data_IF_120046407669
#
_entry.id   IF_120046407669
#
_cell.length_a   1.000
_cell.length_b   1.000
_cell.length_c   1.000
_cell.angle_alpha   90.00
_cell.angle_beta   90.00
_cell.angle_gamma   90.00
#
_symmetry.space_group_name_H-M   'P 1'
#
loop_
_entity.id
_entity.type
_entity.pdbx_description
1 polymer ?
#
# COMPACT_ATOMS: atom_id res chain seq x y z
N UNK A 1 22.64 20.43 -4.48
CA UNK A 1 21.31 20.39 -3.61
C UNK A 1 21.96 20.33 -2.32
N UNK A 2 21.90 21.18 -1.38
CA UNK A 2 22.03 21.20 0.27
C UNK A 2 21.14 20.75 1.29
N UNK A 3 21.60 19.74 2.47
CA UNK A 3 20.64 19.03 3.19
C UNK A 3 20.82 20.03 4.51
N UNK A 4 20.02 19.46 5.29
CA UNK A 4 20.27 19.49 7.04
C UNK A 4 19.54 18.71 7.77
N UNK A 5 20.46 17.78 9.05
CA UNK A 5 20.08 16.59 9.63
C UNK A 5 19.47 17.49 11.16
N UNK A 6 18.55 17.19 11.61
CA UNK A 6 18.60 18.13 12.93
C UNK A 6 17.90 16.76 14.12
N UNK A 7 18.52 16.65 14.98
CA UNK A 7 17.55 16.15 15.90
C UNK A 7 16.47 16.91 16.85
N UNK A 8 15.29 16.03 16.78
CA UNK A 8 13.72 16.72 17.40
C UNK A 8 13.73 16.66 19.06
N UNK A 9 14.90 16.76 19.92
CA UNK A 9 14.54 15.90 21.66
C UNK A 9 12.82 15.57 22.12
N UNK A 10 11.72 16.97 21.70
CA UNK A 10 10.46 16.88 21.93
C UNK A 10 9.67 16.05 21.31
N UNK A 11 10.31 15.34 20.30
CA UNK A 11 9.44 14.54 19.35
C UNK A 11 9.28 12.68 19.68
N UNK A 12 8.22 12.43 20.23
CA UNK A 12 7.95 10.97 19.91
C UNK A 12 8.05 10.07 18.53
N UNK A 13 8.74 9.29 19.06
CA UNK A 13 9.01 8.16 17.46
C UNK A 13 10.25 9.02 16.62
N UNK A 14 9.94 9.38 15.24
CA UNK A 14 10.99 9.55 14.65
C UNK A 14 11.98 11.10 14.95
N UNK A 15 13.31 10.97 15.67
CA UNK A 15 13.46 12.09 16.15
C UNK A 15 14.30 12.92 14.96
N UNK A 16 14.81 12.21 13.81
CA UNK A 16 15.92 12.83 13.42
C UNK A 16 15.17 13.73 11.78
N UNK A 17 15.05 14.86 11.57
CA UNK A 17 14.47 15.52 10.78
C UNK A 17 15.40 15.93 9.36
N UNK A 18 15.61 15.49 8.23
CA UNK A 18 16.21 15.90 7.28
C UNK A 18 15.42 17.15 6.60
N UNK A 19 15.59 17.92 6.39
CA UNK A 19 15.30 18.98 5.39
C UNK A 19 16.24 19.26 4.37
N UNK A 20 15.76 19.03 3.30
CA UNK A 20 16.23 19.59 1.68
C UNK A 20 15.62 20.51 0.69
N UNK A 21 16.05 21.51 -0.04
CA UNK A 21 15.98 22.17 -1.07
C UNK A 21 16.07 21.86 -2.51
N UNK A 22 15.37 21.82 -3.16
CA UNK A 22 15.31 21.23 -4.73
C UNK A 22 14.13 21.76 -5.34
N UNK A 23 15.17 22.77 -6.73
CA UNK A 23 14.18 23.60 -7.71
C UNK A 23 13.27 24.62 -7.09
N UNK A 24 13.79 25.33 -5.74
CA UNK A 24 12.96 25.71 -5.14
C UNK A 24 11.59 25.87 -4.07
N UNK A 25 11.49 24.65 -4.08
CA UNK A 25 11.00 24.00 -3.03
C UNK A 25 11.50 23.31 -2.04
N UNK A 26 10.72 23.72 -0.95
CA UNK A 26 11.56 22.99 0.64
C UNK A 26 10.65 21.22 0.74
N UNK A 27 11.58 20.60 1.14
CA UNK A 27 11.34 19.28 1.65
C UNK A 27 11.69 18.61 2.66
N UNK A 28 10.70 18.21 3.73
CA UNK A 28 11.43 17.43 5.02
C UNK A 28 11.15 16.01 4.99
N UNK A 29 11.69 15.11 5.59
CA UNK A 29 11.08 13.49 6.13
C UNK A 29 12.40 13.84 7.59
N UNK A 30 11.42 12.35 8.28
CA UNK A 30 11.81 12.46 9.45
C UNK A 30 12.62 10.80 9.39
N UNK A 31 13.63 10.55 10.63
CA UNK A 31 13.89 8.93 10.52
C UNK A 31 14.07 8.66 11.72
N UNK A 32 14.57 7.74 12.01
CA UNK A 32 14.51 7.02 13.83
C UNK A 32 15.76 7.18 13.42
N UNK A 33 16.86 7.33 13.13
CA UNK A 33 18.70 7.28 13.23
C UNK A 33 18.87 8.66 12.53
N UNK A 34 20.03 8.93 12.75
CA UNK A 34 20.87 10.37 12.49
C UNK A 34 21.39 9.85 10.91
N UNK A 35 21.94 8.41 11.13
CA UNK A 35 23.20 7.66 9.66
C UNK A 35 21.66 7.49 8.70
N UNK A 36 20.25 6.98 8.71
CA UNK A 36 19.50 6.76 7.95
C UNK A 36 18.84 8.30 7.28
N UNK A 37 19.09 9.35 7.93
CA UNK A 37 18.99 10.88 7.99
C UNK A 37 20.43 11.37 6.87
N UNK A 38 21.24 11.04 7.31
CA UNK A 38 22.24 11.30 6.46
C UNK A 38 22.38 10.76 5.43
N UNK A 39 22.27 9.15 5.24
CA UNK A 39 22.31 9.00 3.76
C UNK A 39 21.47 8.97 2.83
N UNK A 40 19.78 9.30 3.50
CA UNK A 40 19.15 9.79 2.44
C UNK A 40 19.22 10.62 1.99
N UNK A 41 19.99 12.38 2.87
CA UNK A 41 20.39 13.36 2.13
C UNK A 41 21.65 13.41 1.30
N UNK A 42 22.27 12.53 1.42
CA UNK A 42 23.44 11.85 0.20
C UNK A 42 22.45 11.33 -1.19
N UNK A 43 22.27 10.81 -0.82
CA UNK A 43 21.45 9.89 -2.34
C UNK A 43 20.65 10.98 -2.96
N UNK A 44 19.85 11.56 -2.25
CA UNK A 44 19.47 13.57 -2.83
C UNK A 44 20.51 14.23 -3.31
N UNK A 45 21.25 14.47 -2.91
CA UNK A 45 22.39 15.52 -3.09
C UNK A 45 23.32 15.14 -4.69
N UNK A 46 23.52 13.79 -5.01
CA UNK A 46 24.33 13.32 -6.52
C UNK A 46 23.33 12.21 -7.12
N UNK A 47 22.13 12.37 -7.75
CA UNK A 47 21.47 11.92 -8.58
C UNK A 47 22.36 11.70 -10.22
N UNK A 48 22.62 12.62 -10.32
CA UNK A 48 23.25 12.38 -11.96
C UNK A 48 25.38 11.38 -11.63
N UNK A 49 25.39 11.36 -10.22
CA UNK A 49 26.29 9.98 -9.97
C UNK A 49 25.85 8.97 -9.58
N UNK A 50 24.68 8.59 -9.43
CA UNK A 50 23.48 7.50 -9.46
C UNK A 50 23.53 6.64 -10.56
N UNK A 51 22.75 7.62 -11.42
CA UNK A 51 23.14 7.31 -13.21
C UNK A 51 24.17 6.48 -13.70
N UNK A 52 25.27 7.46 -13.63
CA UNK A 52 26.36 6.96 -13.81
C UNK A 52 27.08 6.20 -13.31
N UNK A 53 27.28 5.59 -12.26
CA UNK A 53 27.21 4.26 -11.16
C UNK A 53 26.33 3.37 -11.80
N UNK A 54 25.38 3.45 -12.60
CA UNK A 54 24.36 2.09 -12.86
C UNK A 54 24.77 2.08 -13.89
N UNK A 55 25.25 2.57 -14.67
CA UNK A 55 25.65 2.39 -16.26
C UNK A 55 26.82 1.87 -16.05
N UNK A 56 28.07 2.23 -15.48
CA UNK A 56 29.14 1.64 -15.03
C UNK A 56 28.97 0.09 -14.60
N UNK A 57 28.07 -0.06 -13.83
CA UNK A 57 27.85 -1.34 -12.90
C UNK A 57 27.25 -2.39 -14.19
N UNK A 58 26.01 -1.74 -14.51
CA UNK A 58 25.84 -2.70 -16.04
C UNK A 58 26.77 -2.89 -16.81
N UNK A 59 27.75 -2.37 -17.46
CA UNK A 59 28.70 -2.50 -18.04
C UNK A 59 29.75 -3.55 -17.73
N UNK A 60 30.15 -2.96 -16.52
CA UNK A 60 31.40 -4.48 -16.07
C UNK A 60 30.41 -5.42 -15.53
N UNK A 61 29.52 -5.41 -15.22
CA UNK A 61 28.63 -6.97 -14.92
C UNK A 61 28.24 -7.72 -16.56
N UNK A 62 28.34 -6.74 -17.46
CA UNK A 62 28.35 -7.81 -19.31
C UNK A 62 29.53 -8.28 -19.60
N UNK A 63 30.54 -7.68 -19.04
CA UNK A 63 31.97 -7.74 -19.58
C UNK A 63 32.42 -9.02 -18.77
N UNK A 64 31.69 -9.84 -17.52
CA UNK A 64 31.99 -10.89 -16.55
C UNK A 64 33.24 -10.79 -15.77
N UNK A 65 33.92 -9.49 -15.56
CA UNK A 65 35.24 -8.85 -15.30
C UNK A 65 35.36 -8.40 -13.46
N UNK A 66 33.99 -8.17 -13.42
CA UNK A 66 34.03 -8.63 -11.97
C UNK A 66 32.43 -8.38 -11.02
N UNK A 67 32.77 -9.31 -9.98
CA UNK A 67 31.71 -9.60 -9.43
C UNK A 67 30.62 -8.39 -8.98
N UNK A 68 29.70 -7.99 -8.81
CA UNK A 68 28.70 -7.07 -8.46
C UNK A 68 28.75 -7.36 -6.64
N UNK A 69 28.80 -6.50 -6.20
CA UNK A 69 28.44 -6.25 -4.67
C UNK A 69 26.96 -6.47 -4.46
N UNK A 70 26.28 -6.60 -3.14
CA UNK A 70 24.84 -6.59 -3.58
C UNK A 70 24.47 -5.44 -3.22
N UNK A 71 25.49 -4.47 -2.80
CA UNK A 71 25.00 -2.74 -2.88
C UNK A 71 24.35 -2.28 -4.07
N UNK A 72 25.84 -2.50 -5.35
CA UNK A 72 25.46 -2.56 -6.55
C UNK A 72 24.29 -2.85 -7.13
N UNK A 73 24.25 -4.26 -7.06
CA UNK A 73 22.94 -5.19 -7.49
C UNK A 73 21.88 -4.22 -7.07
N UNK A 74 21.55 -3.86 -5.69
CA UNK A 74 20.27 -3.05 -5.37
C UNK A 74 20.52 -2.14 -5.58
N UNK A 75 20.94 -1.19 -5.93
CA UNK A 75 21.00 0.10 -6.66
C UNK A 75 20.93 -0.40 -8.03
N UNK A 76 21.13 -1.20 -8.61
CA UNK A 76 20.66 -1.19 -10.44
C UNK A 76 19.44 -1.68 -10.24
N UNK A 77 18.89 -2.65 -9.51
CA UNK A 77 17.56 -3.06 -9.15
C UNK A 77 16.06 -2.00 -8.79
N UNK A 78 16.75 -0.95 -8.22
CA UNK A 78 15.91 -0.33 -8.04
C UNK A 78 15.88 1.17 -8.86
N UNK A 79 16.82 1.17 -9.77
CA UNK A 79 16.79 1.96 -10.87
C UNK A 79 16.59 1.60 -12.08
N UNK A 80 15.93 0.29 -12.04
CA UNK A 80 15.75 -0.25 -13.32
C UNK A 80 14.32 0.47 -13.80
N UNK A 81 14.57 0.62 -15.44
CA UNK A 81 13.21 0.80 -16.04
C UNK A 81 11.44 0.41 -15.76
N UNK A 82 10.75 0.83 -15.46
CA UNK A 82 9.35 0.73 -15.25
C UNK A 82 8.63 0.13 -14.07
N UNK A 83 9.68 0.63 -12.95
CA UNK A 83 9.22 0.52 -11.81
C UNK A 83 8.89 1.64 -11.22
N UNK A 84 7.31 1.64 -10.69
CA UNK A 84 6.22 2.33 -10.14
C UNK A 84 6.95 3.37 -8.81
N UNK A 85 7.48 4.66 -9.06
CA UNK A 85 7.62 5.23 -7.70
C UNK A 85 7.72 5.17 -6.38
N UNK A 86 6.32 4.86 -6.15
CA UNK A 86 5.69 4.19 -5.30
C UNK A 86 6.24 2.74 -4.56
N UNK A 87 6.12 1.94 -5.65
CA UNK A 87 7.25 0.64 -5.39
C UNK A 87 8.57 0.81 -4.87
N UNK A 88 9.24 1.99 -5.81
CA UNK A 88 10.88 2.41 -5.29
C UNK A 88 10.92 2.99 -3.89
N UNK A 89 10.19 3.80 -4.00
CA UNK A 89 10.38 4.48 -2.46
C UNK A 89 9.94 3.30 -1.40
N UNK A 90 9.16 2.56 -1.46
CA UNK A 90 9.09 1.43 -0.28
C UNK A 90 10.13 0.41 -0.59
N UNK A 91 10.61 0.05 -1.93
CA UNK A 91 11.88 -1.49 -1.68
C UNK A 91 12.98 -0.71 -1.94
N UNK A 92 12.82 0.53 -1.38
CA UNK A 92 14.50 1.84 -0.84
C UNK A 92 14.45 1.65 0.55
N UNK A 93 13.14 1.59 1.08
CA UNK A 93 12.96 1.62 2.94
C UNK A 93 13.35 0.15 2.89
N UNK A 94 13.15 -0.21 2.40
CA UNK A 94 13.56 -2.07 2.93
C UNK A 94 14.88 -2.25 2.44
N UNK A 95 15.56 -2.05 1.27
CA UNK A 95 16.78 -1.88 1.00
C UNK A 95 18.24 -1.17 1.60
N UNK A 96 17.78 -0.48 2.48
CA UNK A 96 18.82 0.15 3.71
C UNK A 96 18.98 -0.88 4.44
N UNK A 97 18.31 -1.92 5.13
CA UNK A 97 18.65 -2.64 6.37
C UNK A 97 19.78 -4.26 5.35
N UNK A 98 19.07 -4.18 3.84
CA UNK A 98 19.61 -5.14 3.54
C UNK A 98 21.22 -5.05 2.87
N UNK A 99 20.98 -3.67 2.82
CA UNK A 99 22.27 -2.72 2.76
C UNK A 99 23.33 -3.02 3.41
N UNK A 100 23.01 -2.30 4.77
CA UNK A 100 23.65 -2.53 6.06
C UNK A 100 24.31 -4.02 6.38
N UNK A 101 23.70 -4.70 5.76
CA UNK A 101 24.03 -6.22 6.65
C UNK A 101 24.58 -7.08 5.56
N UNK A 102 24.43 -7.11 4.36
CA UNK A 102 24.83 -7.90 3.43
C UNK A 102 25.80 -6.93 2.16
N UNK A 103 25.32 -5.13 1.73
CA UNK A 103 25.41 -4.79 0.83
C UNK A 103 27.26 -5.04 0.30
N UNK A 104 27.85 -5.52 1.35
CA UNK A 104 29.41 -5.16 1.47
C UNK A 104 29.88 -6.67 0.32
N UNK A 105 29.19 -7.88 0.17
CA UNK A 105 29.07 -9.12 -0.06
C UNK A 105 29.09 -9.29 -1.29
N UNK A 106 30.22 -9.88 -2.18
CA UNK A 106 29.92 -9.69 -3.52
C UNK A 106 28.94 -11.01 -3.72
N UNK A 107 28.31 -10.70 -5.17
CA UNK A 107 26.95 -11.52 -5.77
C UNK A 107 26.80 -12.73 -5.81
N UNK A 108 28.10 -13.02 -6.60
CA UNK A 108 28.77 -14.43 -6.48
C UNK A 108 29.24 -15.19 -5.26
N UNK A 109 28.99 -14.62 -3.72
CA UNK A 109 29.41 -15.57 -2.48
C UNK A 109 28.38 -15.01 -1.75
N UNK A 110 27.11 -14.25 -2.03
CA UNK A 110 26.06 -14.59 -0.92
C UNK A 110 25.73 -16.26 -1.27
N UNK A 111 25.38 -16.86 0.17
CA UNK A 111 24.72 -17.79 0.41
C UNK A 111 23.45 -17.56 0.49
N UNK A 112 22.54 -18.84 0.62
CA UNK A 112 21.31 -19.20 1.45
C UNK A 112 21.28 -19.09 3.14
N UNK A 113 22.99 -19.33 3.67
CA UNK A 113 22.71 -19.10 4.89
C UNK A 113 23.06 -17.86 5.50
N UNK A 114 23.71 -16.98 4.72
CA UNK A 114 23.77 -15.23 4.90
C UNK A 114 22.41 -15.05 4.99
N UNK A 115 21.25 -15.33 4.45
CA UNK A 115 20.11 -15.06 3.90
C UNK A 115 19.04 -15.58 5.14
N UNK A 116 19.48 -16.61 5.51
CA UNK A 116 19.21 -17.16 7.01
C UNK A 116 19.58 -15.86 8.45
N UNK A 117 20.93 -16.08 8.44
CA UNK A 117 21.37 -15.31 8.91
C UNK A 117 20.76 -14.26 9.63
N UNK A 118 20.89 -12.98 8.29
CA UNK A 118 20.07 -11.73 8.43
C UNK A 118 18.97 -12.13 8.46
N UNK A 119 17.71 -13.22 8.70
CA UNK A 119 16.80 -13.42 8.97
C UNK A 119 16.32 -13.61 10.34
N UNK A 120 17.38 -14.16 10.94
CA UNK A 120 17.42 -14.51 12.33
C UNK A 120 17.74 -13.14 12.92
N UNK A 121 18.67 -12.52 12.96
CA UNK A 121 19.05 -11.37 13.33
C UNK A 121 17.97 -10.25 13.39
N UNK A 122 17.24 -10.06 12.31
CA UNK A 122 16.29 -9.09 12.14
C UNK A 122 14.43 -9.60 13.01
N UNK A 123 14.97 -11.14 13.27
CA UNK A 123 13.87 -11.11 14.11
C UNK A 123 14.07 -10.83 15.35
N UNK A 124 15.31 -11.37 16.23
CA UNK A 124 15.64 -11.07 17.26
C UNK A 124 15.84 -9.44 17.67
N UNK A 125 15.93 -8.40 16.48
CA UNK A 125 15.44 -7.35 16.71
C UNK A 125 13.89 -6.79 16.97
N UNK A 126 13.10 -8.19 17.26
CA UNK A 126 11.70 -7.79 17.76
C UNK A 126 11.05 -7.90 16.14
N UNK A 127 11.50 -7.77 14.79
CA UNK A 127 10.54 -7.31 13.71
C UNK A 127 9.89 -8.86 13.25
N UNK A 128 8.70 -8.74 12.78
CA UNK A 128 7.45 -9.47 12.73
C UNK A 128 8.29 -10.69 11.02
N UNK A 129 7.52 -11.54 11.03
CA UNK A 129 8.43 -12.08 10.25
C UNK A 129 7.79 -12.21 8.63
N UNK A 130 6.29 -11.45 8.60
CA UNK A 130 6.24 -11.14 7.24
C UNK A 130 7.15 -9.70 6.93
N UNK A 131 7.69 -8.71 7.43
CA UNK A 131 8.55 -7.65 7.54
C UNK A 131 10.05 -8.17 7.28
N UNK A 132 10.37 -9.43 7.45
CA UNK A 132 11.96 -10.01 7.25
C UNK A 132 11.46 -10.59 5.76
N UNK A 133 10.54 -11.32 5.95
CA UNK A 133 10.21 -12.01 4.64
C UNK A 133 10.22 -10.98 3.70
N UNK A 134 9.61 -9.99 3.53
CA UNK A 134 9.34 -8.77 2.46
C UNK A 134 10.94 -8.28 2.18
N UNK A 135 11.48 -7.77 2.68
CA UNK A 135 13.20 -7.62 2.82
C UNK A 135 13.73 -8.74 2.29
N UNK A 136 13.78 -10.02 2.55
CA UNK A 136 14.24 -10.89 1.49
C UNK A 136 13.95 -11.32 0.12
N UNK A 137 12.11 -11.17 0.02
CA UNK A 137 11.75 -10.96 -1.39
C UNK A 137 12.12 -10.05 -2.38
N UNK A 138 12.83 -8.62 -1.93
CA UNK A 138 13.65 -7.78 -2.39
C UNK A 138 14.57 -8.17 -3.26
N UNK A 139 15.31 -8.82 -2.04
CA UNK A 139 16.79 -9.67 -2.55
C UNK A 139 16.45 -10.66 -3.62
N UNK A 140 15.76 -11.31 -3.25
CA UNK A 140 15.18 -12.05 -4.71
C UNK A 140 15.04 -11.92 -5.31
N UNK A 141 14.29 -10.81 -5.68
CA UNK A 141 13.49 -10.28 -6.76
C UNK A 141 15.10 -9.44 -7.70
N UNK A 142 15.52 -8.93 -6.67
CA UNK A 142 16.60 -7.96 -7.70
C UNK A 142 18.18 -9.16 -7.78
N UNK A 143 18.13 -10.53 -7.29
CA UNK A 143 18.85 -11.59 -8.05
C UNK A 143 18.51 -12.12 -9.26
N UNK A 144 17.12 -12.62 -9.12
CA UNK A 144 16.10 -12.78 -10.22
C UNK A 144 16.27 -11.91 -11.52
N UNK A 145 16.13 -10.50 -11.27
CA UNK A 145 16.18 -9.51 -12.14
C UNK A 145 17.52 -9.54 -12.42
N UNK A 146 18.57 -9.40 -12.18
CA UNK A 146 20.08 -9.71 -12.63
C UNK A 146 19.94 -11.08 -13.52
N UNK A 147 20.01 -12.03 -12.96
CA UNK A 147 19.87 -13.27 -14.06
C UNK A 147 19.12 -12.94 -15.23
N UNK A 148 17.80 -12.19 -15.14
CA UNK A 148 16.87 -12.21 -16.66
C UNK A 148 17.80 -11.23 -17.49
N UNK A 149 18.58 -10.02 -17.08
CA UNK A 149 19.28 -9.19 -17.52
C UNK A 149 20.59 -9.91 -18.09
N UNK A 150 20.84 -11.05 -17.64
CA UNK A 150 22.72 -11.77 -18.21
C UNK A 150 23.46 -10.66 -17.31
N UNK A 151 23.47 -10.10 -15.99
CA UNK A 151 24.44 -9.98 -15.62
C UNK A 151 24.88 -11.17 -14.22
N UNK A 152 24.09 -11.79 -13.56
CA UNK A 152 23.92 -13.16 -12.92
C UNK A 152 23.42 -14.52 -13.75
N UNK A 153 24.78 -15.75 -13.61
CA UNK A 153 24.16 -16.81 -14.16
C UNK A 153 22.98 -17.32 -13.72
N UNK A 154 22.82 -17.37 -12.14
CA UNK A 154 22.41 -17.77 -11.45
C UNK A 154 21.76 -17.19 -10.03
N UNK A 155 20.71 -17.30 -9.52
CA UNK A 155 20.53 -16.69 -8.30
C UNK A 155 20.91 -17.68 -7.04
N UNK A 156 21.58 -17.26 -6.51
CA UNK A 156 21.92 -17.85 -4.57
C UNK A 156 20.78 -17.93 -3.79
N UNK A 157 19.54 -17.48 -4.11
CA UNK A 157 18.42 -17.48 -3.50
C UNK A 157 17.32 -18.04 -4.02
N UNK A 158 17.60 -19.03 -5.04
CA UNK A 158 16.46 -19.71 -5.71
C UNK A 158 15.51 -20.54 -4.96
N UNK A 159 16.48 -21.57 -4.48
CA UNK A 159 16.05 -22.29 -3.34
C UNK A 159 15.42 -22.41 -1.86
N UNK A 160 16.25 -20.87 -1.78
CA UNK A 160 15.78 -20.24 -0.58
C UNK A 160 13.95 -20.54 0.05
N UNK A 161 13.36 -21.24 0.88
CA UNK A 161 12.28 -21.08 0.93
C UNK A 161 12.05 -20.36 2.16
N UNK A 162 11.39 -19.31 2.39
CA UNK A 162 10.88 -18.22 3.30
C UNK A 162 9.95 -19.01 4.35
N UNK A 163 10.00 -19.05 5.77
CA UNK A 163 8.86 -19.43 7.11
C UNK A 163 8.05 -18.65 6.74
N UNK A 164 7.05 -19.39 6.82
CA UNK A 164 5.45 -19.19 7.01
C UNK A 164 5.11 -17.72 7.50
N UNK A 165 4.29 -16.95 7.38
CA UNK A 165 4.20 -15.69 8.20
C UNK A 165 2.47 -15.48 8.28
N UNK A 166 1.97 -15.98 9.22
CA UNK A 166 0.59 -15.72 9.39
C UNK A 166 0.55 -14.13 9.77
N UNK A 167 -0.56 -13.90 8.33
CA UNK A 167 -0.78 -12.56 8.74
C UNK A 167 -1.85 -12.27 9.52
N UNK A 168 -2.13 -11.25 10.63
CA UNK A 168 -3.25 -11.17 11.56
C UNK A 168 -3.95 -10.71 10.74
N UNK A 169 -5.19 -11.52 10.80
CA UNK A 169 -6.96 -10.90 9.92
C UNK A 169 -6.90 -9.64 11.02
N UNK A 170 -6.80 -8.92 10.33
CA UNK A 170 -7.93 -7.56 10.94
C UNK A 170 -9.71 -7.78 10.29
N UNK A 171 -10.17 -7.87 11.45
CA UNK A 171 -11.55 -7.58 11.42
C UNK A 171 -12.24 -6.16 11.05
N UNK A 172 -13.23 -6.04 9.82
CA UNK A 172 -13.30 -5.27 9.38
C UNK A 172 -14.32 -4.52 10.50
N UNK A 173 -14.73 -3.48 10.63
CA UNK A 173 -15.69 -2.34 11.35
C UNK A 173 -17.15 -3.11 11.23
N UNK A 174 -17.41 -3.39 12.08
CA UNK A 174 -19.06 -3.87 12.41
C UNK A 174 -20.34 -2.32 11.93
N UNK A 175 -21.01 -2.68 11.89
CA UNK A 175 -21.83 -1.23 11.67
C UNK A 175 -22.44 -0.48 13.06
N UNK A 176 -22.35 -1.07 13.89
CA UNK A 176 -22.03 -0.56 15.09
C UNK A 176 -21.13 0.00 15.46
N UNK A 177 -20.03 -0.27 15.36
CA UNK A 177 -18.53 0.48 15.50
C UNK A 177 -18.51 1.82 14.31
N UNK A 178 -19.17 1.29 13.35
CA UNK A 178 -19.51 2.55 12.13
C UNK A 178 -20.49 3.91 12.96
N UNK A 179 -21.08 3.34 13.27
CA UNK A 179 -22.00 3.81 13.67
C UNK A 179 -21.58 5.02 15.17
N UNK A 180 -20.83 4.21 16.15
CA UNK A 180 -20.15 5.04 16.84
C UNK A 180 -19.12 6.07 16.21
N UNK A 181 -18.04 5.84 15.59
CA UNK A 181 -17.18 6.36 14.57
C UNK A 181 -17.67 7.93 13.95
N UNK A 182 -18.73 7.19 13.30
CA UNK A 182 -19.12 8.58 12.83
C UNK A 182 -20.17 9.57 13.84
N UNK A 183 -20.48 9.33 14.94
CA UNK A 183 -20.82 10.31 16.03
C UNK A 183 -19.71 11.11 16.18
N UNK A 184 -18.77 11.06 16.20
CA UNK A 184 -17.69 11.90 16.49
C UNK A 184 -16.50 12.36 15.33
N UNK A 185 -17.01 11.43 14.06
CA UNK A 185 -15.91 11.91 13.01
C UNK A 185 -15.50 13.06 12.59
N UNK A 186 -14.75 14.38 12.44
CA UNK A 186 -14.91 15.22 11.72
C UNK A 186 -15.46 14.74 10.04
N UNK A 187 -15.86 16.03 9.92
CA UNK A 187 -16.62 15.85 7.99
C UNK A 187 -15.60 14.85 7.08
N UNK A 188 -14.27 15.46 7.50
CA UNK A 188 -13.36 14.47 6.29
C UNK A 188 -13.49 12.99 6.49
N UNK A 189 -13.48 12.64 7.58
CA UNK A 189 -13.21 11.30 7.91
C UNK A 189 -14.62 10.64 7.69
N UNK A 190 -15.94 11.04 8.03
CA UNK A 190 -17.43 10.67 7.86
C UNK A 190 -17.51 10.79 6.33
N UNK A 191 -16.74 11.90 5.51
CA UNK A 191 -16.83 11.22 4.35
C UNK A 191 -15.95 10.18 3.52
N UNK A 192 -15.08 9.93 3.79
CA UNK A 192 -14.24 8.63 3.73
C UNK A 192 -15.03 7.60 4.54
N UNK A 193 -15.65 7.43 5.60
CA UNK A 193 -16.78 6.28 5.83
C UNK A 193 -17.88 6.39 5.27
N UNK A 194 -18.21 7.04 4.59
CA UNK A 194 -19.59 6.73 3.74
C UNK A 194 -19.65 6.11 2.68
N UNK A 195 -18.07 7.03 1.56
CA UNK A 195 -17.65 6.55 0.36
C UNK A 195 -17.21 4.73 0.17
N UNK A 196 -16.00 5.08 1.33
CA UNK A 196 -15.35 3.58 1.63
C UNK A 196 -16.21 2.35 1.87
N UNK A 197 -17.52 2.68 2.90
CA UNK A 197 -18.39 1.66 3.09
C UNK A 197 -19.63 0.89 2.14
N UNK A 198 -20.11 2.20 1.53
CA UNK A 198 -20.77 2.28 0.62
C UNK A 198 -20.82 1.90 -1.10
N UNK A 199 -18.91 2.34 -1.65
CA UNK A 199 -19.00 1.83 -2.46
C UNK A 199 -17.61 1.06 -2.78
N UNK A 200 -17.01 0.63 -1.33
CA UNK A 200 -16.21 -1.08 -1.07
C UNK A 200 -14.61 -0.01 -2.33
N UNK A 201 -14.41 1.31 -2.80
CA UNK A 201 -13.48 1.78 -3.11
C UNK A 201 -12.54 1.90 -2.37
N UNK A 202 -11.06 1.79 -3.14
CA UNK A 202 -9.48 2.02 -2.11
C UNK A 202 -9.64 3.26 -1.04
N UNK A 203 -9.55 3.30 0.29
CA UNK A 203 -9.84 4.22 0.96
C UNK A 203 -8.26 4.64 0.79
N UNK A 204 -8.07 5.48 0.15
CA UNK A 204 -6.35 5.97 -0.62
C UNK A 204 -6.26 6.74 -1.71
N UNK A 205 -5.19 7.31 -1.56
CA UNK A 205 -4.91 8.10 -2.92
C UNK A 205 -5.01 7.84 -4.31
N UNK A 206 -4.82 6.18 -4.43
CA UNK A 206 -5.40 5.73 -5.36
C UNK A 206 -6.77 5.10 -6.16
N UNK A 207 -7.44 5.84 -5.25
CA UNK A 207 -9.22 5.96 -5.83
C UNK A 207 -9.83 7.34 -4.98
N UNK A 208 -10.02 6.63 -3.35
CA UNK A 208 -11.07 7.63 -2.86
C UNK A 208 -10.54 9.27 -2.52
N UNK A 209 -9.39 9.42 -2.27
CA UNK A 209 -8.70 10.32 -2.49
C UNK A 209 -8.53 11.49 -3.64
N UNK A 210 -8.80 10.98 -4.90
CA UNK A 210 -8.73 11.49 -6.03
C UNK A 210 -10.10 11.66 -6.76
N UNK A 211 -11.43 11.25 -6.30
CA UNK A 211 -12.80 11.64 -6.23
C UNK A 211 -12.84 13.06 -6.36
N UNK A 212 -13.71 13.35 -7.60
CA UNK A 212 -13.79 14.82 -7.60
C UNK A 212 -15.04 14.97 -7.80
N UNK A 213 -16.00 15.99 -7.60
CA UNK A 213 -17.30 16.14 -7.55
C UNK A 213 -17.46 16.37 -9.25
N UNK A 214 -16.15 16.13 -10.26
CA UNK A 214 -17.19 15.92 -11.76
C UNK A 214 -17.26 14.40 -12.08
N UNK A 215 -16.65 13.70 -11.24
CA UNK A 215 -16.76 12.23 -10.88
C UNK A 215 -18.15 11.68 -10.47
N UNK A 216 -19.16 12.61 -9.77
CA UNK A 216 -20.04 12.00 -9.50
C UNK A 216 -21.31 12.18 -9.81
N UNK A 217 -22.12 11.85 -10.90
CA UNK A 217 -23.49 12.24 -11.97
C UNK A 217 -24.70 11.68 -10.53
N UNK A 218 -25.20 13.19 -10.32
CA UNK A 218 -26.87 12.47 -9.11
C UNK A 218 -27.65 12.22 -10.29
N UNK A 219 -27.59 12.62 -11.39
CA UNK A 219 -28.73 12.41 -12.65
C UNK A 219 -28.88 10.93 -12.79
N UNK A 220 -27.43 10.48 -13.44
CA UNK A 220 -27.12 8.80 -12.90
C UNK A 220 -27.30 7.98 -11.88
N UNK A 221 -27.50 8.32 -10.88
CA UNK A 221 -27.18 7.89 -9.39
C UNK A 221 -25.86 7.41 -9.27
N UNK A 222 -24.45 7.34 -9.82
CA UNK A 222 -23.20 6.94 -10.18
C UNK A 222 -22.06 7.47 -9.57
N UNK A 223 -21.30 7.22 -9.65
CA UNK A 223 -19.81 8.00 -9.80
C UNK A 223 -18.85 7.20 -10.77
N UNK A 224 -18.13 8.06 -11.19
CA UNK A 224 -16.93 7.53 -11.98
C UNK A 224 -15.69 6.88 -10.99
N UNK A 225 -14.99 5.93 -10.81
CA UNK A 225 -13.82 5.91 -9.66
C UNK A 225 -12.93 5.22 -10.60
N UNK A 226 -11.69 6.31 -9.91
CA UNK A 226 -10.66 5.68 -10.33
C UNK A 226 -9.87 4.45 -10.33
N UNK A 227 -9.55 3.44 -11.73
CA UNK A 227 -9.09 2.27 -11.23
C UNK A 227 -7.85 2.11 -10.61
N UNK A 228 -7.60 1.85 -9.86
CA UNK A 228 -6.02 1.46 -8.84
C UNK A 228 -5.19 0.47 -9.69
N UNK A 229 -6.23 -0.62 -10.45
CA UNK A 229 -5.04 -1.41 -11.34
C UNK A 229 -5.06 -1.03 -12.41
N UNK A 230 -3.68 -0.23 -12.86
CA UNK A 230 -3.43 -0.28 -14.31
C UNK A 230 -3.25 -1.70 -14.63
N UNK A 231 -4.33 -1.13 -15.74
CA UNK A 231 -4.10 -3.40 -16.80
C UNK A 231 -3.82 -2.78 -18.10
N UNK A 232 -2.94 -3.51 -18.85
CA UNK A 232 -3.24 -3.57 -20.55
C UNK A 232 -4.31 -3.52 -20.75
N UNK A 233 -4.67 -2.41 -21.75
CA UNK A 233 -5.67 -2.08 -22.57
C UNK A 233 -7.50 -2.13 -21.49
N UNK A 234 -7.19 -1.82 -19.84
CA UNK A 234 -8.09 -1.69 -18.72
C UNK A 234 -8.40 -0.25 -18.65
N UNK A 235 -9.78 0.01 -18.61
CA UNK A 235 -10.36 1.16 -18.71
C UNK A 235 -9.51 1.93 -17.19
N UNK A 236 -9.56 3.49 -17.32
CA UNK A 236 -8.81 4.08 -16.24
C UNK A 236 -9.71 4.27 -14.97
N UNK A 237 -11.04 4.06 -15.63
CA UNK A 237 -12.42 4.47 -14.88
C UNK A 237 -13.25 3.84 -14.64
N UNK A 238 -14.36 3.35 -13.52
CA UNK A 238 -15.33 2.38 -13.60
C UNK A 238 -16.53 3.19 -12.97
N UNK A 239 -17.75 2.79 -13.55
CA UNK A 239 -18.78 2.98 -13.02
C UNK A 239 -19.32 2.91 -11.88
N UNK A 240 -19.34 3.18 -10.50
CA UNK A 240 -19.88 2.55 -9.64
C UNK A 240 -21.52 3.26 -9.08
N UNK A 241 -22.82 2.32 -9.30
CA UNK A 241 -24.11 2.89 -9.01
C UNK A 241 -24.07 2.72 -6.91
N UNK A 242 -24.47 4.29 -7.25
CA UNK A 242 -24.50 5.09 -5.52
C UNK A 242 -25.84 4.94 -4.60
N UNK A 243 -25.96 4.05 -3.85
CA UNK A 243 -27.23 4.27 -2.95
C UNK A 243 -27.77 5.42 -2.88
N UNK A 244 -29.36 5.49 -2.43
CA UNK A 244 -29.97 6.70 -2.46
C UNK A 244 -29.19 7.77 -1.36
N UNK A 245 -29.19 7.22 -0.16
CA UNK A 245 -28.85 7.38 1.06
C UNK A 245 -27.11 8.50 0.96
N UNK A 246 -26.91 8.07 -0.22
CA UNK A 246 -25.32 8.29 -0.09
C UNK A 246 -25.02 9.59 -1.04
N UNK A 247 -25.98 9.09 -1.93
CA UNK A 247 -26.75 10.60 -2.83
C UNK A 247 -27.19 11.91 -2.04
N UNK A 248 -28.05 11.56 -1.45
CA UNK A 248 -28.51 12.62 -0.15
C UNK A 248 -27.40 13.21 0.26
N UNK A 249 -26.39 12.71 0.97
CA UNK A 249 -25.65 13.49 1.50
C UNK A 249 -24.23 13.65 0.82
N UNK A 250 -24.32 13.39 -0.64
CA UNK A 250 -23.10 13.86 -1.53
C UNK A 250 -24.24 15.08 -1.60
N UNK A 251 -25.11 15.14 -1.61
CA UNK A 251 -26.06 16.61 -2.70
C UNK A 251 -25.83 17.62 -1.50
N UNK A 252 -25.50 17.41 0.00
CA UNK A 252 -25.43 18.33 0.90
C UNK A 252 -23.97 18.90 1.62
N UNK A 253 -23.38 17.68 0.89
CA UNK A 253 -21.90 17.86 0.98
C UNK A 253 -21.19 19.00 -0.28
N UNK A 254 -21.77 18.61 -1.56
CA UNK A 254 -21.67 19.36 -2.21
C UNK A 254 -22.33 21.21 -2.62
N UNK A 255 -23.16 21.30 -1.83
CA UNK A 255 -23.58 22.31 -1.38
C UNK A 255 -22.57 23.18 -0.15
N UNK A 256 -22.07 22.80 0.46
CA UNK A 256 -20.82 22.71 1.55
C UNK A 256 -19.85 23.58 1.17
N UNK A 257 -19.55 22.40 0.00
CA UNK A 257 -18.22 22.66 -0.75
C UNK A 257 -17.80 23.21 -1.75
N UNK A 258 -18.73 24.66 -2.23
CA UNK A 258 -18.48 25.54 -3.18
C UNK A 258 -16.99 25.60 -3.50
N UNK A 259 -16.71 26.05 -4.48
CA UNK A 259 -15.65 25.94 -5.33
C UNK A 259 -14.99 24.74 -4.88
N UNK A 260 -14.76 23.49 -4.14
CA UNK A 260 -13.81 22.61 -3.76
C UNK A 260 -14.18 21.94 -5.12
N UNK A 261 -12.83 21.31 -5.33
CA UNK A 261 -12.75 20.36 -6.47
C UNK A 261 -13.31 18.68 -5.91
N UNK A 262 -12.45 18.52 -4.76
CA UNK A 262 -12.11 17.24 -4.05
C UNK A 262 -13.64 16.69 -3.50
N UNK A 263 -14.41 15.68 -3.46
CA UNK A 263 -15.34 15.33 -2.55
C UNK A 263 -14.49 14.68 -1.08
N UNK A 264 -13.91 14.54 -0.65
CA UNK A 264 -12.85 13.92 0.47
C UNK A 264 -12.05 15.49 0.56
N UNK A 265 -11.92 16.35 1.28
CA UNK A 265 -11.16 17.43 1.21
C UNK A 265 -10.89 17.81 2.88
N UNK A 266 -9.87 18.55 3.20
CA UNK A 266 -10.06 19.22 4.37
C UNK A 266 -9.35 20.62 4.05
N UNK A 267 -10.17 21.38 4.53
CA UNK A 267 -10.07 22.94 4.24
C UNK A 267 -10.39 23.17 2.58
N UNK A 268 -10.83 22.22 2.07
CA UNK A 268 -10.96 22.85 0.66
C UNK A 268 -9.91 22.08 -0.44
N UNK A 269 -8.91 21.82 0.53
CA UNK A 269 -7.68 20.80 0.24
C UNK A 269 -7.66 18.83 -0.09
N UNK A 270 -7.36 18.83 -1.20
CA UNK A 270 -7.05 17.36 -1.18
C UNK A 270 -6.03 16.69 -0.18
N UNK A 271 -6.98 15.87 0.37
CA UNK A 271 -6.63 14.58 1.39
C UNK A 271 -5.50 13.76 0.78
N UNK A 272 -4.42 13.63 1.03
CA UNK A 272 -2.97 12.73 0.49
C UNK A 272 -3.03 11.68 1.52
N UNK A 273 -3.28 11.84 2.75
CA UNK A 273 -3.21 10.89 4.12
C UNK A 273 -4.47 10.82 5.46
N UNK A 274 -4.71 9.97 5.53
CA UNK A 274 -5.50 10.31 7.02
C UNK A 274 -5.32 8.96 8.31
N UNK A 275 -4.64 8.54 8.14
CA UNK A 275 -3.85 7.79 9.38
C UNK A 275 -3.76 8.27 10.62
N UNK A 276 -3.36 9.56 10.47
CA UNK A 276 -3.52 10.51 12.10
C UNK A 276 -5.18 10.55 12.48
N UNK A 277 -5.51 11.18 11.62
CA UNK A 277 -6.96 11.53 11.60
C UNK A 277 -7.90 10.51 11.84
N UNK A 278 -7.43 9.35 10.98
CA UNK A 278 -8.00 7.80 11.77
C UNK A 278 -8.00 7.25 13.24
N UNK A 279 -6.69 7.67 13.12
CA UNK A 279 -6.51 6.51 14.66
C UNK A 279 -7.56 7.78 16.04
N UNK A 280 -7.25 9.09 15.80
CA UNK A 280 -8.04 9.84 16.54
C UNK A 280 -9.04 10.13 16.46
N UNK A 281 -10.01 9.89 15.48
CA UNK A 281 -11.61 9.65 15.70
C UNK A 281 -11.88 7.68 16.12
N UNK A 282 -10.74 6.92 16.53
CA UNK A 282 -11.01 5.70 16.81
C UNK A 282 -10.53 5.68 18.45
N UNK A 283 -9.94 6.83 18.86
CA UNK A 283 -9.86 6.69 20.17
C UNK A 283 -10.86 7.79 20.69
N UNK A 284 -11.59 8.92 20.21
CA UNK A 284 -12.47 9.07 20.49
C UNK A 284 -13.72 8.76 20.29
N UNK A 285 -13.90 7.94 19.62
CA UNK A 285 -15.02 6.87 19.72
C UNK A 285 -14.98 5.70 20.70
N UNK A 286 -13.91 5.80 21.37
CA UNK A 286 -13.61 4.42 22.25
C UNK A 286 -13.27 3.31 21.60
N UNK A 287 -13.05 3.07 20.61
CA UNK A 287 -12.49 2.36 20.02
C UNK A 287 -10.70 1.53 20.32
N UNK A 288 -10.86 0.63 21.10
CA UNK A 288 -9.77 -0.14 21.48
C UNK A 288 -9.24 -1.17 20.78
N UNK A 289 -9.90 -1.94 19.99
CA UNK A 289 -9.48 -2.48 18.66
C UNK A 289 -8.80 -1.93 17.33
N UNK A 290 -7.38 -2.64 16.88
CA UNK A 290 -7.18 -2.14 15.52
C UNK A 290 -7.94 -1.86 14.37
N UNK A 291 -8.89 -1.22 14.33
CA UNK A 291 -9.55 -0.80 12.58
C UNK A 291 -8.89 0.05 12.03
N UNK A 292 -8.47 -0.42 10.47
CA UNK A 292 -7.41 0.54 9.46
C UNK A 292 -8.66 0.92 8.94
N UNK A 293 -8.37 2.36 8.48
CA UNK A 293 -8.83 2.74 7.01
C UNK A 293 -9.71 1.91 5.85
N UNK A 294 -8.68 0.71 5.54
CA UNK A 294 -8.79 -0.63 4.45
C UNK A 294 -9.87 -1.47 5.03
N UNK A 295 -10.23 -1.35 6.35
CA UNK A 295 -11.31 -2.27 6.74
C UNK A 295 -12.89 -1.59 6.61
N UNK A 296 -12.85 -0.04 6.15
CA UNK A 296 -13.64 0.18 5.48
C UNK A 296 -14.26 -0.59 4.05
N UNK A 297 -13.73 -1.19 3.17
CA UNK A 297 -13.95 -1.86 2.27
C UNK A 297 -13.73 -3.12 2.35
N UNK A 298 -13.42 -3.61 3.70
CA UNK A 298 -13.60 -4.97 3.49
C UNK A 298 -15.19 -5.29 4.74
N UNK A 299 -15.45 -4.05 5.45
CA UNK A 299 -17.14 -3.69 5.82
C UNK A 299 -17.75 -3.94 4.60
N UNK A 300 -17.99 -3.16 3.27
CA UNK A 300 -18.17 -3.37 2.10
C UNK A 300 -18.68 -4.61 1.65
N UNK A 301 -17.58 -5.64 1.11
CA UNK A 301 -17.51 -6.64 1.12
C UNK A 301 -18.25 -7.36 2.06
N UNK A 302 -18.06 -7.65 3.10
CA UNK A 302 -19.01 -8.16 4.00
C UNK A 302 -19.81 -8.57 4.00
N UNK A 303 -20.74 -6.92 4.24
CA UNK A 303 -21.90 -6.83 4.00
C UNK A 303 -22.62 -6.98 3.09
N UNK A 304 -22.46 -6.57 1.89
CA UNK A 304 -22.59 -6.93 0.31
C UNK A 304 -23.08 -8.81 0.44
N UNK A 305 -21.77 -9.22 0.76
CA UNK A 305 -22.01 -10.72 0.48
C UNK A 305 -23.70 -11.46 1.45
N UNK A 306 -22.93 -10.91 2.62
CA UNK A 306 -24.12 -10.95 3.75
C UNK A 306 -25.30 -10.77 3.53
N UNK A 307 -25.82 -9.79 2.61
CA UNK A 307 -26.98 -9.20 1.88
C UNK A 307 -27.46 -9.96 0.76
N UNK A 308 -26.64 -10.75 0.46
CA UNK A 308 -26.95 -12.21 -0.93
C UNK A 308 -26.28 -11.55 -2.00
N UNK A 309 -25.68 -10.10 -2.00
CA UNK A 309 -25.20 -9.85 -3.01
C UNK A 309 -24.14 -10.94 -4.05
N UNK A 310 -24.02 -10.82 -5.30
CA UNK A 310 -23.66 -11.71 -6.22
C UNK A 310 -22.05 -11.41 -5.75
N UNK A 311 -21.03 -12.79 -5.54
CA UNK A 311 -19.77 -12.08 -6.27
C UNK A 311 -18.68 -11.85 -6.67
N UNK A 312 -19.18 -12.04 -7.96
CA UNK A 312 -18.71 -11.79 -8.94
C UNK A 312 -19.16 -9.60 -9.47
N UNK A 313 -20.24 -9.74 -8.82
CA UNK A 313 -20.61 -8.39 -8.93
C UNK A 313 -20.21 -7.43 -8.04
N UNK A 314 -19.58 -7.87 -6.94
CA UNK A 314 -19.15 -7.45 -5.52
C UNK A 314 -17.58 -6.99 -5.98
N UNK A 315 -16.96 -7.78 -7.17
CA UNK A 315 -15.74 -8.01 -7.52
C UNK A 315 -15.65 -6.93 -8.36
N UNK A 316 -16.33 -6.53 -8.75
CA UNK A 316 -16.30 -5.67 -10.51
C UNK A 316 -16.33 -4.39 -9.65
N UNK A 317 -17.25 -3.98 -8.96
CA UNK A 317 -18.05 -2.63 -8.05
C UNK A 317 -16.27 -2.52 -7.21
N UNK A 318 -15.80 -3.51 -6.65
CA UNK A 318 -14.22 -3.00 -5.98
C UNK A 318 -12.91 -3.03 -6.24
N UNK A 319 -13.16 -3.33 -8.26
CA UNK A 319 -11.94 -3.36 -9.17
C UNK A 319 -11.16 -4.53 -8.88
N UNK A 320 -11.70 -5.28 -8.53
CA UNK A 320 -10.78 -7.17 -8.30
C UNK A 320 -10.73 -7.65 -9.53
N UNK A 321 -9.14 -8.11 -9.69
CA UNK A 321 -9.12 -8.71 -11.29
C UNK A 321 -9.67 -10.20 -11.29
N UNK A 322 -10.10 -11.02 -10.39
CA UNK A 322 -10.13 -11.86 -9.80
C UNK A 322 -11.23 -12.64 -8.77
N UNK A 323 -12.00 -13.19 -8.84
CA UNK A 323 -13.38 -13.05 -7.52
C UNK A 323 -12.83 -14.06 -6.78
N UNK A 324 -11.77 -15.01 -6.88
CA UNK A 324 -11.32 -15.88 -6.54
C UNK A 324 -10.57 -15.37 -5.10
N UNK A 325 -10.03 -14.00 -5.33
CA UNK A 325 -9.52 -13.15 -4.32
C UNK A 325 -10.92 -12.74 -2.78
N UNK A 326 -12.06 -12.60 -3.58
CA UNK A 326 -13.04 -12.32 -2.47
C UNK A 326 -13.56 -13.63 -1.79
N UNK A 327 -13.78 -15.08 -2.48
CA UNK A 327 -14.19 -16.18 -2.26
C UNK A 327 -12.93 -16.64 -1.45
N UNK A 328 -11.80 -16.55 -1.06
CA UNK A 328 -10.86 -17.20 -0.12
C UNK A 328 -10.94 -16.31 1.21
N UNK A 329 -11.15 -14.96 1.05
CA UNK A 329 -11.16 -13.95 2.50
C UNK A 329 -12.31 -14.45 3.03
N UNK A 330 -13.57 -14.29 2.22
CA UNK A 330 -14.92 -14.57 2.95
C UNK A 330 -15.75 -15.77 2.55
N UNK A 331 -15.20 -16.75 2.49
CA UNK A 331 -15.39 -18.13 2.37
C UNK A 331 -16.36 -18.92 3.67
N UNK A 332 -15.90 -18.12 4.90
CA UNK A 332 -16.76 -18.30 5.85
C UNK A 332 -17.94 -17.19 6.20
N UNK A 333 -18.72 -16.77 5.14
CA UNK A 333 -19.63 -16.00 5.24
C UNK A 333 -20.62 -17.17 4.15
N UNK A 334 -20.09 -17.48 3.58
CA UNK A 334 -20.92 -18.60 2.39
C UNK A 334 -21.81 -19.69 3.12
N UNK A 335 -20.52 -19.99 4.31
CA UNK A 335 -21.76 -21.51 4.85
C UNK A 335 -23.00 -21.50 5.59
N UNK A 336 -23.42 -19.79 6.05
CA UNK A 336 -24.71 -19.52 5.65
C UNK A 336 -25.37 -19.70 3.89
N UNK A 337 -25.35 -19.27 2.97
CA UNK A 337 -25.58 -19.34 1.99
C UNK A 337 -25.78 -20.59 1.23
N UNK A 338 -24.84 -21.20 1.47
CA UNK A 338 -24.85 -22.94 1.33
C UNK A 338 -25.93 -23.52 1.96
N UNK A 339 -26.35 -23.65 2.92
CA UNK A 339 -27.62 -23.91 3.22
C UNK A 339 -28.70 -23.38 2.61
N UNK A 340 -28.71 -21.86 2.32
CA UNK A 340 -29.70 -21.04 1.56
C UNK A 340 -29.99 -22.00 0.11
N UNK A 341 -28.73 -21.88 -0.42
CA UNK A 341 -28.82 -22.63 -1.82
C UNK A 341 -28.91 -24.14 -1.95
N UNK A 342 -28.80 -24.97 -0.95
CA UNK A 342 -29.41 -26.21 -0.87
C UNK A 342 -30.86 -26.63 -0.87
N UNK A 343 -31.59 -25.88 0.03
CA UNK A 343 -33.05 -25.62 0.41
C UNK A 343 -33.59 -24.59 -0.51
N UNK A 344 -32.79 -23.95 -1.90
CA UNK A 344 -33.17 -23.50 -2.51
C UNK A 344 -34.08 -24.06 -3.61
N UNK A 345 -34.00 -25.57 -3.99
CA UNK A 345 -34.35 -26.20 -5.16
C UNK A 345 -35.96 -26.56 -4.51
N UNK A 346 -36.81 -26.14 -4.69
CA UNK A 346 -38.55 -26.62 -4.55
C UNK A 346 -38.45 -28.49 -4.49
N UNK A 347 -38.97 -28.64 -3.02
CA UNK A 347 -38.94 -30.37 -2.87
C UNK A 347 -39.46 -30.88 -3.81
N UNK A 348 -39.13 -32.11 -3.96
CA UNK A 348 -39.15 -33.28 -4.79
C UNK A 348 -40.52 -34.21 -3.93
N UNK A 349 -41.04 -33.44 -2.84
CA UNK A 349 -41.83 -34.14 -1.78
C UNK A 349 -43.48 -33.88 -2.60
N UNK A 350 -44.17 -35.01 -3.05
CA UNK A 350 -45.30 -34.86 -3.48
C UNK A 350 -46.51 -34.82 -2.50
#
# INVERSE_FOLDING_TARGET
MKYKVTFLAWRKGKKWRLVWHSGGERSERYFNTKEEAQAYGEEKKHPVRQERRIVRVRKEAKRGTNALTVDELLDAYLARDGIREITRKADTYHAVHLRRALGHRKTTRLTEADAKAFMAAQREKGLRQTTVNRRIKILRAAYNWAVREGMLRTSPLAGLRLPYARSQRLLPPTPDELRQILAVAPKHIQRLIWLGYCTGARPGPSELFRLTWADVSESAGAALMPCAAKRPGGADYRKIPLRSDLLDKLRAWRAEDEGCEWVINYHGKQVKNLGAAWRATLRRAGITRRITVYGLRHAFATESIRAGGDIRSVAVVMDHSDPSMLLKVYQHILESQMRAAVEAPEGLAA
#
